data_IF_186028195441
#
_entry.id   IF_186028195441
#
_cell.length_a   1.000
_cell.length_b   1.000
_cell.length_c   1.000
_cell.angle_alpha   90.00
_cell.angle_beta   90.00
_cell.angle_gamma   90.00
#
_symmetry.space_group_name_H-M   'P 1'
#
loop_
_entity.id
_entity.type
_entity.pdbx_description
1 polymer ?
#
# COMPACT_ATOMS: atom_id res chain seq x y z
N UNK A 1 -24.41 -14.70 -2.08
CA UNK A 1 -23.77 -13.14 -2.12
C UNK A 1 -22.44 -12.62 -2.12
N UNK A 2 -22.58 -11.68 -2.90
CA UNK A 2 -21.15 -10.82 -3.29
C UNK A 2 -21.09 -9.71 -2.18
N UNK A 3 -20.21 -9.65 -2.31
CA UNK A 3 -19.97 -8.46 -0.84
C UNK A 3 -18.53 -7.37 -1.69
N UNK A 4 -18.97 -6.04 -1.96
CA UNK A 4 -18.68 -5.19 -2.85
C UNK A 4 -17.91 -4.14 -1.61
N UNK A 5 -16.39 -4.45 -1.41
CA UNK A 5 -16.33 -3.27 -1.18
C UNK A 5 -14.77 -2.18 -1.60
N UNK A 6 -15.76 -1.04 -1.79
CA UNK A 6 -15.42 0.17 -2.48
C UNK A 6 -14.43 0.98 -2.27
N UNK A 7 -13.69 0.58 -3.49
CA UNK A 7 -11.81 1.35 -3.18
C UNK A 7 -12.18 2.85 -4.26
N UNK A 8 -11.55 3.53 -3.19
CA UNK A 8 -11.21 4.53 -3.56
C UNK A 8 -10.52 4.80 -5.31
N UNK A 9 -10.45 5.19 -6.03
CA UNK A 9 -9.13 5.18 -6.79
C UNK A 9 -7.92 6.84 -6.34
N UNK A 10 -8.70 8.03 -6.07
CA UNK A 10 -7.96 8.92 -5.52
C UNK A 10 -6.79 8.15 -4.50
N UNK A 11 -7.20 7.38 -3.56
CA UNK A 11 -6.65 6.87 -2.31
C UNK A 11 -5.72 5.81 -2.80
N UNK A 12 -5.93 5.32 -4.24
CA UNK A 12 -5.05 3.88 -4.59
C UNK A 12 -4.05 5.42 -5.92
N UNK A 13 -4.57 6.11 -6.15
CA UNK A 13 -3.69 7.03 -7.13
C UNK A 13 -2.23 7.72 -6.15
N UNK A 14 -3.02 8.41 -4.99
CA UNK A 14 -2.00 8.78 -4.02
C UNK A 14 -0.77 8.14 -3.27
N UNK A 15 -1.71 6.47 -2.79
CA UNK A 15 -0.90 5.95 -2.26
C UNK A 15 0.69 5.35 -3.21
N UNK A 16 0.45 5.30 -4.40
CA UNK A 16 1.39 4.86 -5.55
C UNK A 16 2.34 6.03 -5.87
N UNK A 17 1.83 7.30 -5.38
CA UNK A 17 2.45 8.75 -5.91
C UNK A 17 3.55 8.74 -4.79
N UNK A 18 2.78 8.69 -3.82
CA UNK A 18 3.53 9.00 -2.45
C UNK A 18 4.58 7.81 -2.57
N UNK A 19 4.58 6.57 -2.80
CA UNK A 19 5.37 5.72 -2.56
C UNK A 19 6.91 6.14 -3.73
N UNK A 20 6.77 6.84 -4.66
CA UNK A 20 7.96 7.47 -5.29
C UNK A 20 8.42 6.28 -6.59
N UNK A 21 7.82 5.30 -6.98
CA UNK A 21 8.38 4.06 -7.86
C UNK A 21 8.86 2.56 -6.79
N UNK A 22 8.85 2.80 -5.20
CA UNK A 22 9.44 1.42 -4.67
C UNK A 22 8.16 1.43 -3.93
N UNK A 23 8.53 0.32 -3.59
CA UNK A 23 7.69 -0.68 -2.42
C UNK A 23 7.91 -0.58 -1.12
N UNK A 24 6.97 0.27 -0.68
CA UNK A 24 7.04 0.80 0.92
C UNK A 24 7.45 -0.95 1.82
N UNK A 25 7.17 -1.81 1.99
CA UNK A 25 8.04 -2.93 2.36
C UNK A 25 9.54 -3.16 2.37
N UNK A 26 9.75 -3.99 0.97
CA UNK A 26 11.26 -3.49 0.63
C UNK A 26 12.10 -2.57 0.31
N UNK A 27 11.55 -1.40 -0.39
CA UNK A 27 12.13 -0.57 -0.75
C UNK A 27 12.61 -0.36 -2.27
N UNK A 28 12.36 -1.65 -2.77
CA UNK A 28 13.14 -1.99 -4.38
C UNK A 28 12.41 -1.22 -5.30
N UNK A 29 12.57 -0.70 -6.19
CA UNK A 29 11.82 0.09 -7.32
C UNK A 29 10.91 -1.19 -7.65
N UNK A 30 9.86 -0.89 -7.93
CA UNK A 30 8.83 -1.52 -8.99
C UNK A 30 9.56 -1.96 -10.41
N UNK A 31 9.09 -3.12 -10.24
CA UNK A 31 9.41 -4.16 -11.39
C UNK A 31 9.70 -3.85 -12.86
N UNK A 32 8.90 -2.90 -13.14
CA UNK A 32 8.76 -2.69 -14.24
C UNK A 32 7.77 -1.35 -13.92
N UNK A 33 8.12 -0.57 -15.29
CA UNK A 33 7.13 0.54 -15.57
C UNK A 33 6.16 0.76 -16.64
N UNK A 34 4.72 0.83 -16.81
CA UNK A 34 3.74 0.74 -17.54
C UNK A 34 3.72 1.34 -18.64
N UNK A 35 2.83 1.02 -19.54
CA UNK A 35 2.69 1.80 -20.77
C UNK A 35 2.66 3.12 -20.93
N UNK A 36 2.04 3.61 -19.29
CA UNK A 36 1.57 5.11 -19.14
C UNK A 36 2.47 5.52 -18.78
N UNK A 37 3.84 4.93 -18.47
CA UNK A 37 4.83 5.81 -17.67
C UNK A 37 4.97 5.50 -16.41
N UNK A 38 3.89 5.08 -15.64
CA UNK A 38 3.61 5.32 -14.30
C UNK A 38 4.45 3.36 -13.59
N UNK A 39 5.39 3.44 -12.61
CA UNK A 39 5.73 2.26 -11.85
C UNK A 39 4.74 1.23 -11.58
N UNK A 40 5.01 0.28 -11.88
CA UNK A 40 4.04 -0.90 -11.53
C UNK A 40 4.07 -1.13 -9.78
N UNK A 41 2.84 -0.92 -8.64
CA UNK A 41 2.40 -1.39 -7.68
C UNK A 41 1.30 -1.85 -7.75
N UNK A 42 1.22 -2.26 -6.79
CA UNK A 42 -0.12 -2.75 -6.10
C UNK A 42 -0.47 -2.14 -4.51
N UNK A 43 -1.57 -1.59 -4.66
CA UNK A 43 -2.31 -1.02 -3.68
C UNK A 43 -2.24 -2.31 -2.85
N UNK A 44 -2.29 -2.13 -0.98
CA UNK A 44 -2.48 -3.40 0.01
C UNK A 44 -2.96 -2.77 0.80
N UNK A 45 -4.06 -3.04 1.49
CA UNK A 45 -4.74 -2.71 3.02
C UNK A 45 -4.37 -3.39 4.22
N UNK A 46 -3.37 -2.44 5.03
CA UNK A 46 -2.79 -3.04 6.12
C UNK A 46 -3.51 -3.74 6.86
N UNK A 47 -5.17 -2.85 7.33
CA UNK A 47 -5.83 -3.83 7.88
C UNK A 47 -6.82 -4.04 6.75
N UNK A 48 -7.38 -5.73 6.23
CA UNK A 48 -7.80 -5.71 4.81
C UNK A 48 -9.46 -5.37 5.60
N UNK A 49 -9.63 -4.78 4.23
CA UNK A 49 -11.44 -4.21 4.45
C UNK A 49 -12.56 -5.31 5.01
N UNK A 50 -12.40 -6.39 5.03
CA UNK A 50 -13.25 -7.29 5.32
C UNK A 50 -13.13 -7.40 7.21
N UNK A 51 -11.84 -6.92 7.45
CA UNK A 51 -11.78 -6.97 8.65
C UNK A 51 -11.59 -5.50 9.28
N UNK A 52 -12.30 -4.59 8.75
CA UNK A 52 -12.49 -3.58 9.73
C UNK A 52 -11.82 -2.20 8.82
N UNK A 53 -10.90 -2.05 8.29
CA UNK A 53 -9.69 -1.77 7.92
C UNK A 53 -10.59 -0.53 6.82
N UNK A 54 -9.99 0.83 6.80
CA UNK A 54 -10.23 1.57 5.77
C UNK A 54 -10.44 1.81 4.50
N UNK A 55 -10.76 2.05 3.80
CA UNK A 55 -10.11 2.47 2.58
C UNK A 55 -9.27 4.04 2.43
N UNK A 56 -8.49 3.89 2.83
CA UNK A 56 -7.98 5.63 3.29
C UNK A 56 -6.40 5.45 3.12
N UNK A 57 -5.33 6.85 2.44
CA UNK A 57 -4.34 7.09 2.90
C UNK A 57 -3.08 6.47 4.24
N UNK A 58 -4.34 5.96 5.45
CA UNK A 58 -4.01 6.24 6.32
C UNK A 58 -3.74 4.50 6.89
N UNK A 59 -4.28 3.53 6.05
CA UNK A 59 -4.67 2.32 6.03
C UNK A 59 -3.66 1.37 4.16
N UNK A 60 -3.50 2.35 3.38
CA UNK A 60 -2.64 1.65 2.41
C UNK A 60 -1.32 1.79 2.21
N UNK A 61 -1.01 1.10 1.23
CA UNK A 61 0.52 1.37 1.16
C UNK A 61 0.39 0.51 -0.37
N UNK A 62 1.80 0.80 -1.20
CA UNK A 62 1.91 0.48 -2.24
C UNK A 62 2.98 -0.90 -2.75
N UNK A 63 3.07 -1.81 -2.63
CA UNK A 63 4.01 -2.86 -2.63
C UNK A 63 3.88 -3.34 -4.04
N UNK A 64 5.62 -3.96 -4.38
CA UNK A 64 5.62 -4.84 -5.33
C UNK A 64 4.72 -6.26 -5.11
N UNK A 65 4.63 -6.84 -6.72
CA UNK A 65 4.22 -8.18 -6.47
C UNK A 65 4.33 -8.63 -5.30
N UNK A 66 5.83 -9.24 -5.54
CA UNK A 66 6.81 -10.20 -5.10
C UNK A 66 6.16 -9.71 -3.32
N UNK A 67 6.63 -8.84 -2.39
CA UNK A 67 6.00 -8.31 -1.44
C UNK A 67 4.57 -8.72 -0.97
N UNK A 68 3.88 -7.91 -2.38
CA UNK A 68 2.33 -8.07 -1.87
C UNK A 68 2.08 -9.85 -1.79
N UNK A 69 2.33 -10.31 -2.56
CA UNK A 69 1.93 -12.06 -2.46
C UNK A 69 2.76 -12.63 -0.83
N UNK A 70 3.75 -12.20 -0.61
CA UNK A 70 4.12 -12.92 0.42
C UNK A 70 3.74 -12.38 1.55
N UNK A 71 3.45 -10.84 1.56
CA UNK A 71 2.20 -10.61 2.97
C UNK A 71 1.18 -11.44 3.36
N UNK A 72 0.32 -11.45 1.85
CA UNK A 72 -1.01 -12.49 1.90
C UNK A 72 -0.42 -13.89 2.65
N UNK A 73 0.63 -14.09 1.90
CA UNK A 73 0.67 -15.65 2.05
C UNK A 73 1.16 -16.27 3.78
N UNK A 74 1.94 -15.35 4.17
CA UNK A 74 2.67 -15.04 5.29
C UNK A 74 2.17 -14.81 6.22
N UNK A 75 1.62 -13.74 6.21
CA UNK A 75 1.14 -12.53 7.81
C UNK A 75 1.85 -12.31 8.06
N UNK A 76 3.17 -12.46 8.21
CA UNK A 76 4.09 -11.90 9.27
C UNK A 76 3.86 -10.47 9.89
N UNK A 77 3.96 -10.91 11.02
CA UNK A 77 3.81 -9.40 12.16
C UNK A 77 4.94 -8.47 11.71
N UNK A 78 5.91 -8.95 11.91
CA UNK A 78 7.25 -7.99 11.47
C UNK A 78 6.49 -6.99 10.06
N UNK A 79 6.26 -7.65 8.95
CA UNK A 79 5.88 -7.02 7.89
C UNK A 79 4.87 -6.63 8.26
N UNK A 80 3.82 -6.85 8.84
CA UNK A 80 2.38 -5.97 9.10
C UNK A 80 3.16 -4.65 9.66
N UNK A 81 3.63 -4.76 11.24
CA UNK A 81 4.44 -3.85 11.88
C UNK A 81 5.35 -3.07 11.04
N UNK A 82 5.96 -3.13 10.38
CA UNK A 82 6.57 -2.35 9.07
C UNK A 82 5.73 -1.53 8.64
N UNK A 83 4.99 -2.20 7.96
CA UNK A 83 4.09 -1.17 6.88
C UNK A 83 3.30 -0.14 7.85
N UNK A 84 2.79 -0.72 9.42
CA UNK A 84 2.74 0.68 10.21
C UNK A 84 3.24 1.86 10.18
N UNK A 85 4.58 1.55 10.76
CA UNK A 85 5.82 2.21 10.67
C UNK A 85 6.01 3.09 9.71
N UNK A 86 5.70 2.37 8.33
CA UNK A 86 5.62 3.48 7.01
C UNK A 86 4.56 4.25 6.83
N UNK A 87 3.31 3.96 7.48
CA UNK A 87 2.54 4.43 7.31
C UNK A 87 2.34 6.14 8.37
N UNK A 88 2.96 5.65 9.97
CA UNK A 88 3.27 6.53 10.25
C UNK A 88 3.93 7.76 9.92
N UNK A 89 5.26 7.02 9.56
CA UNK A 89 6.60 8.09 9.15
C UNK A 89 5.62 8.99 7.68
N UNK A 90 4.68 8.53 6.81
CA UNK A 90 3.82 9.24 5.76
C UNK A 90 2.93 10.32 6.44
N UNK A 91 2.68 9.84 7.69
CA UNK A 91 1.42 10.97 8.42
C UNK A 91 2.30 12.07 8.60
N UNK A 92 3.68 11.75 9.16
CA UNK A 92 4.34 12.89 10.06
C UNK A 92 4.92 13.72 9.08
N UNK A 93 5.03 12.98 7.52
CA UNK A 93 5.82 13.86 6.53
C UNK A 93 4.79 14.79 5.84
N UNK A 94 3.43 14.79 5.94
CA UNK A 94 2.56 15.25 5.34
C UNK A 94 1.58 16.12 6.00
N UNK A 95 2.41 15.96 7.64
CA UNK A 95 1.39 16.78 8.60
C UNK A 95 2.13 17.87 8.82
N UNK A 96 1.82 19.06 8.43
CA UNK A 96 2.30 20.63 8.75
C UNK A 96 1.62 21.31 9.85
N UNK A 97 1.20 20.60 10.51
CA UNK A 97 0.60 21.33 11.97
C UNK A 97 1.77 21.78 12.76
#
# INVERSE_FOLDING_TARGET
NINFYYRDQKVCSFVKLRAKGKCDLCNKPAPFIMENGVPYLEEHHVIPLNEGGDDSINNAVALCPNCHRKIHSLKDQKDINKLKIVIEEYQNYYNLE
#
